data_IF_927245695079
#
_entry.id   IF_927245695079
#
_cell.length_a   1.000
_cell.length_b   1.000
_cell.length_c   1.000
_cell.angle_alpha   90.00
_cell.angle_beta   90.00
_cell.angle_gamma   90.00
#
_symmetry.space_group_name_H-M   'P 1'
#
loop_
_entity.id
_entity.type
_entity.pdbx_description
1 polymer ?
#
# COMPACT_ATOMS: atom_id res chain seq x y z
N UNK A 1 15.76 -11.38 -2.13
CA UNK A 1 14.65 -10.99 -3.05
C UNK A 1 13.61 -11.03 -2.06
N UNK A 2 13.03 -10.14 -2.12
CA UNK A 2 12.35 -9.83 -0.41
C UNK A 2 10.22 -10.15 -1.18
N UNK A 3 9.62 -10.93 -0.28
CA UNK A 3 8.76 -11.74 -0.62
C UNK A 3 7.80 -10.44 -0.47
N UNK A 4 6.23 -10.73 -1.06
CA UNK A 4 5.00 -9.79 -1.01
C UNK A 4 4.56 -9.24 0.06
N UNK A 5 4.97 -10.15 1.05
CA UNK A 5 4.76 -10.07 2.97
C UNK A 5 5.38 -8.89 3.15
N UNK A 6 7.12 -9.22 2.69
CA UNK A 6 7.51 -7.68 3.20
C UNK A 6 7.28 -6.40 3.27
N UNK A 7 7.38 -6.51 2.15
CA UNK A 7 6.62 -4.35 1.31
C UNK A 7 5.37 -4.70 1.98
N UNK A 8 4.54 -5.33 2.35
CA UNK A 8 3.80 -5.13 3.18
C UNK A 8 3.54 -4.40 4.42
N UNK A 9 4.69 -5.29 5.02
CA UNK A 9 4.69 -4.80 6.50
C UNK A 9 5.65 -3.67 6.58
N UNK A 10 6.74 -2.83 5.01
CA UNK A 10 6.93 -2.17 5.63
C UNK A 10 5.95 -1.01 5.01
N UNK A 11 4.89 -0.96 4.40
CA UNK A 11 4.05 0.23 4.45
C UNK A 11 3.74 0.21 5.56
N UNK A 12 2.84 -1.13 6.18
CA UNK A 12 1.96 -0.91 7.76
C UNK A 12 2.79 -0.05 8.74
N UNK A 13 4.67 -0.88 8.80
CA UNK A 13 5.41 -0.45 10.11
C UNK A 13 5.24 1.18 9.48
N UNK A 14 5.69 1.76 8.10
CA UNK A 14 5.60 3.34 7.89
C UNK A 14 4.24 4.00 8.54
N UNK A 15 3.14 3.53 8.62
CA UNK A 15 2.04 4.46 9.05
C UNK A 15 2.27 4.28 10.31
N UNK A 16 2.30 3.11 10.76
CA UNK A 16 2.54 2.73 12.23
C UNK A 16 3.45 3.44 12.91
N UNK A 17 4.64 3.90 12.00
CA UNK A 17 5.68 4.93 13.07
C UNK A 17 5.09 6.34 12.75
N UNK A 18 4.18 6.87 12.05
CA UNK A 18 4.06 8.56 11.34
C UNK A 18 2.48 8.29 12.44
N UNK A 19 2.07 8.03 13.33
CA UNK A 19 0.74 7.82 14.08
C UNK A 19 -0.52 7.98 12.88
N UNK A 20 -0.02 7.50 11.78
CA UNK A 20 -1.36 7.41 10.93
C UNK A 20 -2.80 6.20 11.31
N UNK A 21 -3.81 6.78 11.82
CA UNK A 21 -4.62 6.72 12.32
C UNK A 21 -5.12 5.49 10.87
N UNK A 22 -5.60 4.20 11.21
CA UNK A 22 -6.10 3.67 9.95
C UNK A 22 -7.94 3.10 10.59
N UNK A 23 -8.78 3.85 9.55
CA UNK A 23 -10.08 3.19 10.46
C UNK A 23 -10.34 1.43 10.24
N UNK A 24 -10.07 1.20 8.73
CA UNK A 24 -10.16 0.38 8.60
C UNK A 24 -9.06 -0.27 7.17
N UNK A 25 -8.54 -1.78 7.31
CA UNK A 25 -7.84 -1.97 6.42
C UNK A 25 -8.40 -3.47 5.96
N UNK A 26 -7.74 -3.23 4.47
CA UNK A 26 -8.07 -5.28 4.14
C UNK A 26 -7.62 -5.05 3.17
N UNK A 27 -6.74 -6.37 2.96
CA UNK A 27 -6.23 -6.88 2.90
C UNK A 27 -6.91 -8.35 1.69
N UNK A 28 -6.56 -7.95 0.23
CA UNK A 28 -6.71 -9.52 -0.84
C UNK A 28 -5.70 -9.62 -1.87
N UNK A 29 -5.49 -10.83 -2.13
CA UNK A 29 -4.93 -11.60 -2.89
C UNK A 29 -5.21 -11.42 -4.69
N UNK A 30 -5.04 -11.26 -5.60
CA UNK A 30 -5.72 -11.45 -6.66
C UNK A 30 -4.19 -11.60 -8.22
N UNK A 31 -4.74 -12.21 -8.96
CA UNK A 31 -4.01 -12.45 -10.18
C UNK A 31 -4.12 -11.40 -11.50
N UNK A 32 -3.16 -10.38 -11.32
CA UNK A 32 -2.98 -9.51 -12.69
C UNK A 32 -3.00 -10.43 -14.04
N UNK A 33 -3.72 -10.14 -15.22
CA UNK A 33 -3.99 -10.19 -16.38
C UNK A 33 -2.53 -11.70 -16.98
N UNK A 34 -1.38 -11.23 -16.64
CA UNK A 34 -0.22 -12.10 -16.74
C UNK A 34 0.22 -12.88 -15.70
N UNK A 35 -0.75 -13.69 -14.78
CA UNK A 35 -0.76 -14.46 -13.73
C UNK A 35 0.49 -14.01 -12.92
N UNK A 36 0.63 -12.69 -12.73
CA UNK A 36 1.23 -12.38 -11.69
C UNK A 36 0.10 -11.65 -10.32
N UNK A 37 0.61 -12.91 -9.11
CA UNK A 37 0.27 -11.90 -8.20
C UNK A 37 0.70 -11.28 -7.53
N UNK A 38 -0.85 -10.23 -7.17
CA UNK A 38 -0.51 -9.00 -6.54
C UNK A 38 -1.37 -8.65 -5.40
N UNK A 39 -0.87 -8.44 -4.57
CA UNK A 39 -1.70 -8.36 -3.35
C UNK A 39 -2.02 -6.65 -3.19
N UNK A 40 -3.52 -6.34 -3.29
CA UNK A 40 -4.13 -5.28 -3.01
C UNK A 40 -4.13 -4.95 -1.38
N UNK A 41 -3.35 -4.11 -1.04
CA UNK A 41 -4.32 -3.50 0.11
C UNK A 41 -5.04 -2.19 -0.16
N UNK A 42 -6.63 -2.00 0.77
CA UNK A 42 -6.83 -1.03 1.36
C UNK A 42 -6.84 -0.61 2.91
N UNK A 43 -7.04 0.84 2.58
CA UNK A 43 -6.79 1.53 3.67
C UNK A 43 -7.42 2.57 3.89
N UNK A 44 -8.30 2.79 4.69
CA UNK A 44 -9.15 4.08 5.04
C UNK A 44 -8.64 4.62 6.14
N UNK A 45 -8.26 5.79 6.16
CA UNK A 45 -7.54 7.32 6.40
C UNK A 45 -8.86 7.72 7.50
N UNK A 46 -8.25 7.46 9.35
CA UNK A 46 -9.64 8.98 10.01
C UNK A 46 -9.16 10.14 9.56
N UNK A 47 -7.92 10.57 9.26
CA UNK A 47 -7.71 12.11 9.43
C UNK A 47 -7.33 12.13 7.85
N UNK A 48 -7.45 13.34 7.05
CA UNK A 48 -7.04 13.78 5.82
C UNK A 48 -5.53 14.37 5.78
N UNK A 49 -4.99 14.97 6.69
CA UNK A 49 -3.98 15.27 7.07
C UNK A 49 -2.74 14.22 6.70
N UNK A 50 -3.26 13.19 7.00
CA UNK A 50 -1.81 12.01 6.70
C UNK A 50 -1.81 11.53 5.39
N UNK A 51 -2.28 12.28 4.42
CA UNK A 51 -2.76 11.63 3.00
C UNK A 51 -1.36 12.53 2.12
N UNK A 52 -0.75 13.32 2.37
CA UNK A 52 0.04 13.68 1.90
C UNK A 52 1.57 13.07 2.11
N UNK A 53 1.54 13.14 3.69
CA UNK A 53 2.74 12.36 4.03
C UNK A 53 3.08 10.62 3.25
N UNK A 54 1.73 10.19 2.99
CA UNK A 54 1.58 8.52 2.54
C UNK A 54 1.77 8.99 0.76
N UNK A 55 1.69 9.83 0.50
CA UNK A 55 1.03 10.10 -0.89
C UNK A 55 2.55 9.81 -1.46
N UNK A 56 3.43 10.73 -0.15
CA UNK A 56 5.01 11.04 -1.04
C UNK A 56 6.16 9.54 -0.54
N UNK A 57 5.71 8.94 0.18
CA UNK A 57 6.40 8.00 0.88
C UNK A 57 5.84 6.60 -0.34
N UNK A 58 4.85 6.52 -0.83
CA UNK A 58 4.38 5.81 -2.08
C UNK A 58 5.16 5.84 -3.23
N UNK A 59 5.14 7.43 -3.54
CA UNK A 59 5.91 7.74 -4.66
C UNK A 59 7.10 7.35 -4.62
N UNK A 60 7.95 7.66 -3.56
CA UNK A 60 9.11 7.18 -3.41
C UNK A 60 9.79 5.84 -3.50
N UNK A 61 8.74 4.72 -2.65
CA UNK A 61 8.64 3.45 -2.85
C UNK A 61 8.41 2.85 -4.67
N UNK A 62 7.90 3.89 -5.14
CA UNK A 62 7.13 3.91 -6.58
C UNK A 62 8.18 3.43 -7.51
N UNK A 63 9.17 2.43 -7.62
CA UNK A 63 10.61 1.38 -8.51
C UNK A 63 9.89 0.27 -9.14
N UNK A 64 8.84 0.01 -9.83
CA UNK A 64 8.07 -1.20 -10.37
C UNK A 64 7.64 -2.53 -9.48
N UNK A 65 7.34 -2.00 -8.36
CA UNK A 65 6.69 -3.53 -7.14
C UNK A 65 5.56 -3.09 -6.95
N UNK A 66 5.36 -1.36 -6.38
CA UNK A 66 4.22 -1.00 -5.80
C UNK A 66 3.14 -0.11 -6.95
N UNK A 67 2.19 -0.41 -7.17
CA UNK A 67 1.33 0.57 -7.67
C UNK A 67 0.68 0.90 -6.70
N UNK A 68 -0.14 2.64 -7.07
CA UNK A 68 -1.08 3.20 -6.05
C UNK A 68 -2.10 3.78 -6.47
N UNK A 69 -3.68 3.90 -5.80
CA UNK A 69 -4.62 5.24 -6.30
C UNK A 69 -5.00 5.59 -4.76
N UNK A 70 -5.16 6.83 -4.43
CA UNK A 70 -5.40 7.13 -3.34
C UNK A 70 -6.94 8.48 -3.73
N UNK A 71 -8.24 8.16 -2.70
CA UNK A 71 -9.43 8.95 -3.03
C UNK A 71 -8.53 9.89 -1.63
N UNK A 72 -9.88 10.59 -1.30
CA UNK A 72 -9.71 11.42 -0.03
C UNK A 72 -9.64 10.65 1.48
N UNK A 73 -10.00 9.47 1.45
CA UNK A 73 -10.16 9.01 2.76
C UNK A 73 -9.61 7.30 2.57
N UNK A 74 -8.99 7.08 1.33
CA UNK A 74 -8.69 5.74 1.31
C UNK A 74 -7.60 5.59 0.25
N UNK A 75 -6.59 4.57 0.97
CA UNK A 75 -5.29 4.62 0.02
C UNK A 75 -5.46 3.00 -0.09
N UNK A 76 -5.18 2.78 -2.20
CA UNK A 76 -5.57 1.53 -2.51
C UNK A 76 -3.82 1.07 -2.96
N UNK A 77 -3.13 0.19 -2.26
CA UNK A 77 -1.80 -0.13 -3.04
C UNK A 77 -2.10 -1.86 -3.80
N UNK A 78 -1.33 -1.51 -4.53
CA UNK A 78 -1.19 -3.18 -5.35
C UNK A 78 0.28 -3.08 -5.35
N UNK A 79 0.87 -4.06 -4.47
CA UNK A 79 2.01 -5.23 -4.59
C UNK A 79 1.63 -6.04 -5.64
N UNK A 80 2.51 -5.91 -6.41
CA UNK A 80 3.13 -7.01 -7.39
C UNK A 80 4.58 -7.87 -7.00
N UNK A 81 4.26 -9.08 -7.11
CA UNK A 81 5.55 -9.68 -7.31
C UNK A 81 5.96 -9.41 -8.76
N UNK A 82 7.56 -9.29 -8.21
CA UNK A 82 8.64 -9.57 -9.28
C UNK A 82 9.39 -10.69 -9.43
N UNK A 83 9.21 -11.78 -10.28
CA UNK A 83 10.06 -12.76 -10.57
C UNK A 83 11.24 -12.14 -11.23
#
# INVERSE_FOLDING_TARGET
>A
MESLSFHISEILEYFASKDVNLRDAYLAASFFKNKTLTLKVELTLEEAKTRELISDFLKEKNKKLISFSMTRDRIVCYVKQIS
#
